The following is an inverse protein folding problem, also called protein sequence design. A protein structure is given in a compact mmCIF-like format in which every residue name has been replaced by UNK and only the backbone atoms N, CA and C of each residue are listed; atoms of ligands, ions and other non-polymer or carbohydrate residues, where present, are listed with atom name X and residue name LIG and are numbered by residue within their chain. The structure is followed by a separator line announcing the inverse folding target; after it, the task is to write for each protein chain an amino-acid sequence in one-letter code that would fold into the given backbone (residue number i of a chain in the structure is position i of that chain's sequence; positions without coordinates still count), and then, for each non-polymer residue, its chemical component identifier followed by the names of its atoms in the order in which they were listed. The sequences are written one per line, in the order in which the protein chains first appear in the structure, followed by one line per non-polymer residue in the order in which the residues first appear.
data_IF_502608714662
#
_entry.id   IF_502608714662
#
_cell.length_a   1.000
_cell.length_b   1.000
_cell.length_c   1.000
_cell.angle_alpha   90.00
_cell.angle_beta   90.00
_cell.angle_gamma   90.00
#
_symmetry.space_group_name_H-M   'P 1'
#
loop_
_entity.id
_entity.type
_entity.pdbx_description
1 polymer ?
#
# COMPACT_ATOMS: atom_id res chain seq x y z
N UNK A 1 -76.85 21.54 12.18
CA UNK A 1 -75.99 22.51 13.05
C UNK A 1 -74.60 22.73 12.45
N UNK A 2 -74.27 23.45 11.28
CA UNK A 2 -73.97 24.73 11.61
C UNK A 2 -72.43 25.03 12.26
N UNK A 3 -71.27 25.67 11.56
CA UNK A 3 -70.80 26.19 10.33
C UNK A 3 -69.15 25.68 10.01
N UNK A 4 -68.86 25.46 8.72
CA UNK A 4 -68.53 26.71 7.78
C UNK A 4 -67.29 27.20 7.94
N UNK A 5 -66.26 27.19 7.39
CA UNK A 5 -65.08 27.39 6.79
C UNK A 5 -63.63 28.64 6.81
N UNK A 6 -63.06 28.43 6.47
CA UNK A 6 -61.29 29.19 6.52
C UNK A 6 -61.21 30.17 6.44
N UNK A 7 -59.57 30.58 6.64
CA UNK A 7 -58.98 31.62 6.62
C UNK A 7 -57.85 31.73 5.62
N UNK A 8 -57.75 32.29 4.42
CA UNK A 8 -56.91 32.59 3.47
C UNK A 8 -56.17 33.82 3.97
N UNK A 9 -54.75 33.88 3.95
CA UNK A 9 -54.30 35.25 3.90
C UNK A 9 -52.85 35.47 3.21
N UNK A 10 -53.14 35.47 1.91
CA UNK A 10 -51.82 36.53 0.66
C UNK A 10 -51.39 38.04 1.27
N UNK A 11 -50.62 38.13 1.67
CA UNK A 11 -50.03 39.54 0.99
C UNK A 11 -48.63 39.46 0.50
N UNK A 12 -48.87 39.48 -0.34
CA UNK A 12 -47.22 39.88 -0.89
C UNK A 12 -47.15 41.49 -0.81
N UNK A 13 -45.74 41.38 -0.57
CA UNK A 13 -45.10 42.97 -0.97
C UNK A 13 -43.40 42.96 -1.60
N UNK A 14 -43.71 43.49 -2.71
CA UNK A 14 -42.55 43.09 -3.65
C UNK A 14 -41.49 44.55 -3.55
N UNK A 15 -40.32 44.21 -3.90
CA UNK A 15 -38.74 45.08 -4.31
C UNK A 15 -38.05 45.93 -3.63
N UNK A 16 -37.29 45.41 -3.41
CA UNK A 16 -35.88 46.40 -3.83
C UNK A 16 -34.49 45.47 -4.59
N UNK A 17 -34.57 45.49 -5.35
CA UNK A 17 -33.33 45.28 -6.23
C UNK A 17 -32.09 46.50 -5.44
N UNK A 18 -31.13 45.56 -5.12
CA UNK A 18 -29.78 46.26 -4.83
C UNK A 18 -28.71 45.35 -5.54
N UNK A 19 -28.78 45.79 -6.58
CA UNK A 19 -27.50 45.47 -7.81
C UNK A 19 -25.88 46.45 -7.46
N UNK A 20 -24.96 45.48 -5.73
CA UNK A 20 -24.10 45.93 -5.72
C UNK A 20 -22.91 45.05 -6.70
N UNK A 21 -22.88 45.61 -8.32
CA UNK A 21 -21.50 45.24 -9.23
C UNK A 21 -20.65 45.73 -8.46
N UNK A 22 -19.56 45.38 -7.41
CA UNK A 22 -18.06 45.26 -6.94
C UNK A 22 -17.37 44.73 -8.19
N UNK A 23 -17.17 45.00 -9.14
CA UNK A 23 -16.18 45.05 -10.15
C UNK A 23 -14.31 44.98 -9.33
N UNK A 24 -14.00 43.79 -9.01
CA UNK A 24 -12.54 43.91 -8.85
C UNK A 24 -11.34 42.92 -9.59
N UNK A 25 -10.55 43.98 -10.44
CA UNK A 25 -9.44 43.23 -11.09
C UNK A 25 -8.56 42.95 -10.33
N UNK A 26 -7.64 42.36 -11.34
CA UNK A 26 -6.69 41.84 -11.28
C UNK A 26 -6.60 40.48 -10.62
N UNK A 27 -6.32 39.51 -11.55
CA UNK A 27 -5.21 38.42 -11.71
C UNK A 27 -4.73 37.97 -10.47
N UNK A 28 -5.54 36.89 -9.86
CA UNK A 28 -4.65 35.96 -9.10
C UNK A 28 -4.09 34.72 -9.81
N UNK A 29 -2.87 34.97 -10.23
CA UNK A 29 -2.33 34.37 -11.65
C UNK A 29 -2.08 33.30 -10.47
N UNK A 30 -2.83 32.40 -9.92
CA UNK A 30 -2.11 31.19 -9.65
C UNK A 30 -1.37 30.50 -10.55
N UNK A 31 0.06 30.21 -10.45
CA UNK A 31 0.89 29.54 -11.25
C UNK A 31 0.90 27.91 -10.47
N UNK A 32 -0.25 27.42 -11.29
CA UNK A 32 -0.02 26.08 -11.03
C UNK A 32 1.09 25.46 -11.64
N UNK A 33 2.15 25.02 -11.45
CA UNK A 33 3.27 24.22 -12.01
C UNK A 33 2.46 23.63 -12.63
N UNK A 34 2.44 23.97 -13.94
CA UNK A 34 2.80 23.04 -15.53
C UNK A 34 3.91 22.09 -14.69
N UNK A 35 3.46 21.23 -14.41
CA UNK A 35 4.07 19.61 -14.43
C UNK A 35 3.83 18.92 -16.32
N UNK A 36 4.52 19.74 -17.37
CA UNK A 36 3.96 18.79 -18.48
C UNK A 36 4.96 17.66 -18.24
N UNK A 37 4.25 16.75 -17.85
CA UNK A 37 5.08 15.38 -19.00
C UNK A 37 3.93 15.52 -19.72
N UNK A 38 4.41 15.27 -20.55
CA UNK A 38 3.84 14.80 -22.21
C UNK A 38 3.66 13.23 -21.56
N UNK A 39 2.36 12.83 -21.41
CA UNK A 39 2.50 11.36 -21.58
C UNK A 39 2.03 11.03 -23.25
N UNK A 40 3.44 11.21 -23.76
CA UNK A 40 3.08 10.35 -25.53
C UNK A 40 2.70 9.09 -25.33
N UNK A 41 2.41 9.06 -26.39
CA UNK A 41 1.57 7.91 -27.39
C UNK A 41 1.43 6.51 -26.66
N UNK A 42 0.15 6.70 -26.12
CA UNK A 42 -0.73 5.60 -26.09
C UNK A 42 -1.26 4.92 -27.59
N UNK A 43 0.01 3.96 -28.18
CA UNK A 43 -0.64 3.29 -29.43
C UNK A 43 0.28 2.42 -29.25
N UNK A 44 -0.12 0.91 -28.89
CA UNK A 44 0.27 -0.02 -29.37
C UNK A 44 1.80 -0.55 -28.04
N UNK A 45 2.55 0.49 -27.71
CA UNK A 45 3.69 0.08 -26.66
C UNK A 45 3.12 -0.55 -25.46
N UNK A 46 3.53 -2.21 -25.24
CA UNK A 46 3.21 -2.56 -23.88
C UNK A 46 3.52 -1.73 -22.90
N UNK A 47 2.92 -1.52 -21.97
CA UNK A 47 3.43 -1.00 -20.48
C UNK A 47 4.68 -1.76 -20.23
N UNK A 48 6.02 -1.61 -20.49
CA UNK A 48 6.98 -2.09 -19.96
C UNK A 48 7.10 -1.38 -18.18
N UNK A 49 6.49 -2.37 -17.38
CA UNK A 49 6.89 -1.98 -15.68
C UNK A 49 8.39 -1.85 -15.45
N UNK A 50 8.56 -1.07 -14.62
CA UNK A 50 9.88 -0.21 -14.17
C UNK A 50 9.89 -1.83 -13.08
N UNK A 51 10.11 -3.02 -13.65
CA UNK A 51 10.05 -4.39 -12.86
C UNK A 51 11.70 -4.70 -12.14
N UNK A 52 12.85 -3.62 -12.91
CA UNK A 52 13.77 -3.10 -12.62
C UNK A 52 13.79 -2.54 -11.15
N UNK A 53 13.23 -1.71 -11.07
CA UNK A 53 13.49 -0.97 -9.48
C UNK A 53 12.59 -2.35 -8.44
N UNK A 54 11.59 -2.72 -8.68
CA UNK A 54 11.34 -3.80 -7.75
C UNK A 54 12.43 -4.39 -7.84
N UNK A 55 12.97 -5.32 -8.21
CA UNK A 55 14.41 -6.28 -8.72
C UNK A 55 15.55 -5.71 -7.53
N UNK A 56 15.87 -4.28 -7.90
CA UNK A 56 16.85 -3.44 -7.25
C UNK A 56 16.40 -3.48 -6.30
N UNK A 57 15.55 -3.34 -5.52
CA UNK A 57 14.96 -2.94 -4.04
C UNK A 57 14.30 -4.13 -3.06
N UNK A 58 14.32 -5.08 -3.75
CA UNK A 58 14.34 -6.60 -2.87
C UNK A 58 15.34 -7.22 -2.92
N UNK A 59 16.40 -7.07 -3.78
CA UNK A 59 17.61 -7.58 -3.56
C UNK A 59 18.28 -6.45 -2.73
N UNK A 60 18.75 -6.83 -1.29
CA UNK A 60 19.74 -5.68 -0.43
C UNK A 60 20.87 -5.52 -1.31
N UNK A 61 21.37 -3.97 -1.62
CA UNK A 61 22.76 -3.88 -1.97
C UNK A 61 23.38 -4.49 -1.08
N UNK A 62 24.22 -5.20 -1.06
CA UNK A 62 25.41 -5.54 0.02
C UNK A 62 26.09 -4.23 -0.17
N UNK A 63 26.29 -3.98 0.94
CA UNK A 63 27.21 -2.79 0.51
C UNK A 63 28.60 -3.32 0.72
N UNK A 64 29.30 -2.60 0.20
CA UNK A 64 30.74 -2.84 -0.52
C UNK A 64 31.73 -2.34 1.04
N UNK A 65 31.59 -2.33 2.87
CA UNK A 65 32.06 -1.90 2.98
C UNK A 65 32.82 -2.80 4.09
N UNK A 66 34.04 -2.71 4.32
CA UNK A 66 35.13 -3.67 4.50
C UNK A 66 34.77 -5.23 5.35
N UNK A 67 35.07 -6.27 5.06
CA UNK A 67 34.94 -7.06 5.84
C UNK A 67 36.27 -6.93 6.80
N UNK A 68 35.86 -6.63 8.37
CA UNK A 68 36.72 -7.18 9.42
C UNK A 68 35.50 -8.42 10.44
N UNK A 69 35.98 -9.39 9.94
CA UNK A 69 35.07 -10.41 10.51
C UNK A 69 35.14 -10.57 12.25
N UNK A 70 34.14 -11.65 12.19
CA UNK A 70 34.00 -12.18 13.95
C UNK A 70 32.39 -12.97 13.86
N UNK A 71 32.65 -14.22 13.09
CA UNK A 71 31.88 -15.51 14.07
C UNK A 71 31.77 -16.59 13.53
N UNK A 72 33.09 -17.26 13.60
CA UNK A 72 32.78 -18.97 14.01
C UNK A 72 31.39 -19.22 14.74
N UNK A 73 30.28 -19.83 14.02
CA UNK A 73 29.72 -20.55 14.56
C UNK A 73 28.77 -21.68 13.83
N UNK A 74 29.45 -22.55 12.97
CA UNK A 74 28.79 -24.01 12.94
C UNK A 74 27.51 -24.42 13.32
N UNK A 75 26.73 -23.72 12.91
CA UNK A 75 25.15 -24.58 13.59
C UNK A 75 24.35 -24.56 12.26
N UNK A 76 23.81 -25.91 12.43
CA UNK A 76 23.15 -26.38 10.64
C UNK A 76 21.86 -25.92 10.78
N UNK A 77 21.71 -24.64 9.89
CA UNK A 77 20.72 -23.66 9.08
C UNK A 77 19.41 -24.69 9.99
N UNK A 78 18.80 -23.81 11.32
CA UNK A 78 17.61 -23.95 11.05
C UNK A 78 17.03 -23.03 10.02
N UNK A 79 15.61 -23.63 9.81
CA UNK A 79 14.89 -23.33 8.42
C UNK A 79 14.86 -21.46 8.81
N UNK A 80 15.78 -20.27 8.97
CA UNK A 80 14.87 -19.50 9.46
C UNK A 80 13.91 -18.57 8.71
N UNK A 81 12.93 -18.80 9.29
CA UNK A 81 11.48 -17.78 8.95
C UNK A 81 11.80 -16.64 8.48
N UNK A 82 12.02 -15.94 7.68
CA UNK A 82 12.10 -14.52 7.06
C UNK A 82 10.81 -13.95 6.29
N UNK A 83 10.52 -13.25 6.92
CA UNK A 83 9.12 -12.24 6.60
C UNK A 83 9.06 -10.71 6.04
N UNK A 84 8.82 -10.87 4.71
CA UNK A 84 9.36 -9.96 3.53
C UNK A 84 8.19 -8.99 3.41
N UNK A 85 6.75 -9.25 3.83
CA UNK A 85 6.35 -7.87 3.76
C UNK A 85 5.08 -8.61 4.47
N UNK A 86 4.68 -7.22 5.40
CA UNK A 86 5.00 -5.47 5.44
C UNK A 86 6.25 -6.14 6.89
N UNK A 87 7.34 -5.23 6.66
CA UNK A 87 8.29 -4.95 7.55
C UNK A 87 9.72 -4.78 6.28
N UNK A 88 10.77 -4.00 6.36
CA UNK A 88 11.53 -4.04 7.60
C UNK A 88 12.51 -2.79 7.50
N UNK A 89 12.59 -2.18 8.82
CA UNK A 89 13.58 -0.82 8.75
C UNK A 89 14.18 -0.94 9.77
N UNK A 90 15.88 -1.26 9.53
CA UNK A 90 16.80 -0.81 10.01
C UNK A 90 17.01 0.80 9.75
N UNK A 91 17.14 1.84 10.48
CA UNK A 91 17.33 3.44 10.32
C UNK A 91 18.31 3.39 8.90
N UNK A 92 17.88 4.19 7.80
CA UNK A 92 18.43 4.30 6.61
C UNK A 92 19.57 5.46 6.53
N UNK A 93 19.64 5.97 7.76
CA UNK A 93 20.67 6.52 8.49
C UNK A 93 21.04 6.40 9.88
N UNK A 94 22.76 6.19 9.98
CA UNK A 94 22.83 5.60 11.59
C UNK A 94 22.95 6.80 12.66
N UNK A 95 22.72 7.89 11.76
CA UNK A 95 22.68 9.33 12.46
C UNK A 95 21.37 9.88 12.74
N UNK A 96 20.22 9.42 11.69
CA UNK A 96 18.36 10.01 11.92
C UNK A 96 17.86 9.00 13.19
N UNK A 97 17.33 10.22 14.33
CA UNK A 97 16.85 10.05 15.32
C UNK A 97 15.09 9.45 15.23
N UNK A 98 15.24 8.98 13.84
CA UNK A 98 13.92 8.51 13.29
C UNK A 98 13.57 6.97 13.17
N UNK A 99 12.85 6.30 14.61
CA UNK A 99 12.77 4.99 14.78
C UNK A 99 11.42 4.15 13.75
N UNK A 100 11.70 4.81 12.67
CA UNK A 100 10.42 4.65 12.11
C UNK A 100 9.93 3.27 11.71
N UNK A 101 8.52 2.88 11.02
CA UNK A 101 7.80 2.04 10.71
C UNK A 101 7.62 1.94 9.29
N UNK A 102 7.39 0.63 8.57
CA UNK A 102 7.11 0.46 7.23
C UNK A 102 5.74 1.54 7.25
N UNK A 103 5.34 1.74 6.87
CA UNK A 103 4.02 2.83 6.58
C UNK A 103 3.62 2.25 5.36
N UNK A 104 2.25 1.56 5.25
CA UNK A 104 1.30 1.31 4.56
C UNK A 104 0.00 2.02 4.20
N UNK A 105 -0.12 1.58 2.81
CA UNK A 105 -1.71 1.98 2.54
C UNK A 105 -2.54 1.26 3.01
N UNK A 106 -2.87 0.14 2.39
CA UNK A 106 -3.57 -1.04 2.72
C UNK A 106 -4.29 -1.44 4.21
N UNK A 107 -5.81 -1.29 4.27
CA UNK A 107 -6.09 -1.51 5.52
C UNK A 107 -6.25 -2.99 5.84
N UNK A 108 -6.20 -3.85 4.74
CA UNK A 108 -5.83 -5.64 4.49
C UNK A 108 -4.71 -6.21 4.16
N UNK A 109 -3.72 -5.83 4.35
CA UNK A 109 -2.49 -5.72 4.17
C UNK A 109 -1.71 -7.53 3.24
N UNK A 110 -0.67 -7.17 2.34
CA UNK A 110 -0.53 -9.18 2.22
C UNK A 110 0.61 -9.05 3.12
N UNK A 111 0.78 -10.38 3.93
CA UNK A 111 1.86 -10.96 4.32
C UNK A 111 2.14 -11.61 3.65
N UNK A 112 3.45 -11.61 3.41
CA UNK A 112 4.65 -12.58 2.88
C UNK A 112 6.15 -13.16 3.75
N UNK A 113 6.24 -14.07 3.24
CA UNK A 113 7.58 -14.25 4.07
C UNK A 113 8.26 -16.27 3.15
N UNK A 114 9.53 -16.43 3.68
CA UNK A 114 9.98 -17.61 3.06
C UNK A 114 10.38 -18.21 4.23
N UNK A 115 10.25 -19.52 4.05
CA UNK A 115 9.87 -20.71 5.35
C UNK A 115 8.56 -20.96 5.56
N UNK A 116 8.45 -21.96 6.78
CA UNK A 116 7.33 -22.62 6.79
C UNK A 116 7.05 -22.22 8.59
N UNK A 117 5.67 -21.59 7.85
CA UNK A 117 4.57 -20.92 8.91
C UNK A 117 3.55 -21.76 9.11
N UNK A 118 3.11 -22.67 10.47
CA UNK A 118 1.93 -23.64 10.92
C UNK A 118 0.73 -22.21 11.34
N UNK A 119 0.84 -20.99 11.28
CA UNK A 119 0.03 -20.16 11.21
C UNK A 119 0.48 -18.91 11.99
N UNK A 120 0.06 -17.99 11.56
CA UNK A 120 -0.18 -16.44 11.36
C UNK A 120 -0.89 -15.22 12.55
N UNK A 121 -0.56 -14.77 13.23
CA UNK A 121 -1.23 -13.58 13.71
C UNK A 121 -0.86 -12.35 13.97
N UNK A 122 -2.04 -11.70 13.36
CA UNK A 122 -1.35 -9.82 13.84
C UNK A 122 -2.47 -9.02 15.08
N UNK A 123 -1.30 -8.44 15.81
CA UNK A 123 -1.85 -7.50 16.67
C UNK A 123 -1.10 -6.43 16.76
N UNK A 124 -2.03 -5.62 17.81
CA UNK A 124 -1.75 -3.97 17.86
C UNK A 124 -0.47 -3.96 18.64
N UNK A 125 0.31 -3.10 18.25
CA UNK A 125 1.55 -2.80 18.96
C UNK A 125 1.40 -2.46 20.35
N UNK A 126 0.76 -1.49 20.74
CA UNK A 126 0.62 -1.07 22.18
C UNK A 126 0.13 -1.80 23.22
N UNK A 127 -1.30 -2.62 23.00
CA UNK A 127 -2.02 -3.34 23.58
C UNK A 127 -1.53 -4.44 23.47
N UNK A 128 -1.01 -5.31 22.40
CA UNK A 128 -0.59 -6.34 22.32
C UNK A 128 -2.16 -7.69 22.07
N UNK A 129 -3.03 -6.43 21.91
CA UNK A 129 -4.67 -7.14 21.63
C UNK A 129 -4.47 -8.21 20.05
N UNK A 130 -4.55 -9.21 20.08
CA UNK A 130 -4.93 -10.27 19.07
C UNK A 130 -6.51 -9.74 18.25
N UNK A 131 -5.66 -9.06 17.39
CA UNK A 131 -6.71 -8.59 16.22
C UNK A 131 -7.31 -9.58 15.04
N UNK A 132 -6.38 -10.90 14.20
CA UNK A 132 -6.34 -12.14 13.28
C UNK A 132 -5.55 -12.61 13.98
N UNK A 133 -5.51 -14.42 13.52
CA UNK A 133 -4.88 -15.04 13.81
C UNK A 133 -6.00 -16.29 12.73
N UNK A 134 -4.74 -17.12 11.68
CA UNK A 134 -5.07 -18.45 10.78
C UNK A 134 -4.23 -18.88 10.80
N UNK A 135 -4.73 -20.62 11.14
CA UNK A 135 -3.63 -21.07 10.85
C UNK A 135 -4.00 -21.19 9.45
N UNK A 136 -2.20 -22.02 8.72
CA UNK A 136 -1.75 -21.83 7.57
C UNK A 136 -1.22 -23.57 7.27
N UNK A 137 -1.36 -24.12 5.74
CA UNK A 137 -1.08 -25.04 4.99
C UNK A 137 0.68 -24.80 4.76
N UNK A 138 1.39 -25.85 4.78
CA UNK A 138 2.43 -25.53 4.97
C UNK A 138 3.71 -24.96 4.04
N UNK A 139 2.82 -25.12 2.41
CA UNK A 139 2.87 -24.65 1.55
C UNK A 139 3.06 -23.31 1.01
N UNK A 140 2.02 -22.53 2.26
CA UNK A 140 1.44 -21.05 2.04
C UNK A 140 2.60 -20.31 2.19
N UNK A 141 2.88 -19.52 1.97
CA UNK A 141 4.45 -18.46 1.61
C UNK A 141 3.66 -16.88 1.74
N UNK A 142 2.36 -16.76 1.68
CA UNK A 142 1.79 -15.25 1.39
C UNK A 142 0.45 -15.75 1.79
N UNK A 143 0.12 -14.55 2.44
CA UNK A 143 -1.63 -14.61 2.56
C UNK A 143 -2.24 -13.14 3.16
N UNK A 144 -3.22 -12.73 2.21
CA UNK A 144 -3.98 -10.95 2.54
C UNK A 144 -4.50 -11.09 3.77
N UNK A 145 -4.34 -10.04 4.91
CA UNK A 145 -5.41 -10.21 6.00
C UNK A 145 -6.58 -9.91 5.85
N UNK A 146 -7.19 -10.89 6.28
CA UNK A 146 -8.86 -11.41 6.42
C UNK A 146 -9.61 -10.51 7.68
N UNK A 147 -9.20 -10.33 8.45
CA UNK A 147 -9.95 -9.79 10.03
C UNK A 147 -10.61 -8.48 9.56
N UNK A 148 -10.59 -7.40 10.81
CA UNK A 148 -11.41 -6.93 10.16
C UNK A 148 -10.06 -5.10 9.96
N UNK A 149 -10.69 -4.69 9.11
CA UNK A 149 -9.87 -3.51 8.61
C UNK A 149 -8.91 -2.83 9.56
N UNK A 150 -7.51 -2.65 9.37
CA UNK A 150 -6.98 -1.94 10.18
C UNK A 150 -7.24 -0.67 9.91
N UNK A 151 -6.64 0.10 11.28
CA UNK A 151 -7.53 1.57 11.69
C UNK A 151 -5.77 2.65 11.03
N UNK A 152 -6.21 3.90 10.18
CA UNK A 152 -5.60 4.67 9.86
C UNK A 152 -4.45 4.84 10.99
N UNK A 153 -3.33 5.64 11.30
CA UNK A 153 -2.29 6.30 12.10
C UNK A 153 -1.82 4.69 13.12
N UNK A 154 -2.35 3.81 13.15
CA UNK A 154 -1.86 2.47 14.07
C UNK A 154 -0.81 1.78 13.30
N UNK A 155 -0.22 1.34 14.63
CA UNK A 155 1.18 0.53 14.80
C UNK A 155 0.89 -0.64 14.85
N UNK A 156 1.10 -1.73 14.10
CA UNK A 156 0.97 -3.09 14.19
C UNK A 156 2.01 -3.67 13.98
N UNK A 157 2.32 -5.46 14.34
CA UNK A 157 2.52 -6.15 14.20
C UNK A 157 2.08 -7.73 13.82
N UNK A 158 3.15 -8.57 13.31
CA UNK A 158 2.28 -9.64 13.06
C UNK A 158 4.32 -11.09 12.94
N UNK A 159 3.30 -11.73 13.49
CA UNK A 159 4.30 -13.12 13.43
C UNK A 159 3.67 -14.01 13.79
N UNK A 160 4.63 -15.42 13.31
CA UNK A 160 4.20 -16.86 13.80
C UNK A 160 3.45 -17.35 15.06
N UNK A 161 2.68 -18.09 14.72
CA UNK A 161 1.72 -18.81 15.74
C UNK A 161 2.76 -19.24 16.12
N UNK A 162 3.65 -19.67 17.21
CA UNK A 162 4.69 -20.68 18.16
C UNK A 162 3.79 -20.86 19.49
N UNK A 163 4.67 -22.30 19.99
CA UNK A 163 4.28 -22.86 21.32
C UNK A 163 4.94 -21.74 22.43
N UNK A 164 4.27 -21.33 23.16
CA UNK A 164 5.15 -20.32 24.63
C UNK A 164 6.17 -20.25 24.74
N UNK A 165 7.02 -21.33 24.77
CA UNK A 165 8.42 -21.76 24.86
C UNK A 165 9.40 -20.73 23.69
N UNK A 166 8.83 -19.99 22.46
CA UNK A 166 9.74 -20.40 21.30
C UNK A 166 9.31 -18.56 21.56
N UNK A 167 10.38 -17.67 21.18
CA UNK A 167 10.35 -16.47 20.61
C UNK A 167 9.83 -16.22 19.38
N UNK A 168 8.59 -15.66 19.17
CA UNK A 168 8.58 -15.69 18.03
C UNK A 168 9.25 -14.38 17.03
N UNK A 169 9.47 -14.41 15.84
CA UNK A 169 9.83 -13.66 14.96
C UNK A 169 9.18 -13.04 14.79
N UNK A 170 8.79 -11.01 14.76
CA UNK A 170 7.76 -10.23 14.66
C UNK A 170 8.14 -9.30 13.86
N UNK A 171 7.49 -8.92 12.87
CA UNK A 171 7.96 -7.71 12.27
C UNK A 171 6.57 -6.76 12.09
N UNK A 172 6.86 -5.33 12.83
CA UNK A 172 6.02 -4.13 13.10
C UNK A 172 6.16 -3.41 11.48
N UNK A 173 4.54 -2.76 11.52
CA UNK A 173 4.26 -1.65 10.58
C UNK A 173 3.37 -0.77 10.77
N UNK A 174 3.53 0.17 10.31
CA UNK A 174 2.30 0.77 10.97
C UNK A 174 1.51 1.47 9.66
N UNK A 175 -0.25 1.50 9.53
CA UNK A 175 -0.87 2.52 8.33
C UNK A 175 -0.76 4.02 8.42
N UNK A 176 -0.74 4.36 7.24
CA UNK A 176 -1.12 5.54 6.98
C UNK A 176 -2.07 6.25 7.74
N UNK A 177 -1.96 7.58 8.58
CA UNK A 177 -2.58 8.52 8.56
C UNK A 177 -3.73 8.72 7.47
N UNK A 178 -5.06 9.10 8.14
CA UNK A 178 -6.09 9.47 7.09
C UNK A 178 -5.64 10.89 6.42
N UNK A 179 -4.91 11.76 6.71
CA UNK A 179 -4.51 12.36 5.43
C UNK A 179 -3.87 11.86 4.21
N UNK A 180 -2.39 11.37 4.77
CA UNK A 180 -1.70 10.76 3.73
C UNK A 180 -2.78 9.10 2.86
N UNK A 181 -3.36 8.69 3.82
CA UNK A 181 -4.07 7.90 3.30
C UNK A 181 -4.94 8.44 2.07
N UNK A 182 -5.79 9.36 2.88
CA UNK A 182 -6.59 9.89 1.63
C UNK A 182 -6.30 10.77 0.40
N UNK A 183 -4.88 10.94 0.51
CA UNK A 183 -4.40 11.34 -0.57
C UNK A 183 -4.08 10.26 -1.41
N UNK A 184 -2.99 9.22 -0.82
CA UNK A 184 -2.97 8.11 -1.88
C UNK A 184 -4.47 7.78 -2.55
N UNK A 185 -5.48 7.87 -2.07
CA UNK A 185 -6.82 7.54 -2.36
C UNK A 185 -7.20 8.02 -3.62
N UNK A 186 -7.04 9.41 -3.47
CA UNK A 186 -7.49 10.07 -4.40
C UNK A 186 -6.63 10.44 -5.80
N UNK A 187 -5.50 10.09 -5.46
CA UNK A 187 -4.62 9.87 -6.42
C UNK A 187 -4.51 8.52 -7.01
N UNK A 188 -5.18 7.51 -7.25
CA UNK A 188 -5.24 6.19 -7.71
C UNK A 188 -6.62 6.42 -7.70
N UNK A 189 -7.53 6.99 -7.62
CA UNK A 189 -8.51 7.07 -7.86
C UNK A 189 -9.20 8.20 -9.52
N UNK A 190 -7.91 9.26 -9.34
CA UNK A 190 -7.79 10.08 -10.68
C UNK A 190 -7.19 9.09 -11.45
N UNK A 191 -6.54 8.33 -11.25
CA UNK A 191 -5.48 7.58 -11.84
C UNK A 191 -6.11 6.85 -12.74
N UNK A 192 -7.31 5.58 -12.40
CA UNK A 192 -7.87 4.79 -12.18
C UNK A 192 -9.52 5.57 -13.71
N UNK A 193 -9.41 6.29 -13.02
CA UNK A 193 -10.47 7.39 -14.20
C UNK A 193 -10.16 8.36 -15.62
N UNK A 194 -8.77 8.50 -15.41
CA UNK A 194 -8.25 8.96 -16.34
C UNK A 194 -7.68 7.55 -17.56
N UNK A 195 -7.61 6.68 -16.90
CA UNK A 195 -7.24 5.47 -17.96
C UNK A 195 -8.78 4.64 -18.05
N UNK A 196 -9.64 4.81 -17.79
CA UNK A 196 -10.98 4.24 -18.07
C UNK A 196 -11.28 5.23 -18.83
N UNK A 197 -11.42 6.72 -19.39
CA UNK A 197 -11.66 7.48 -20.27
C UNK A 197 -10.61 7.16 -21.34
N UNK A 198 -10.03 6.45 -21.32
CA UNK A 198 -9.17 5.75 -23.13
C UNK A 198 -9.55 4.40 -22.59
N UNK A 199 -10.43 4.10 -22.54
CA UNK A 199 -10.75 2.64 -22.54
C UNK A 199 -9.57 1.62 -22.21
N UNK A 200 -9.28 1.59 -21.06
CA UNK A 200 -8.21 1.07 -19.86
C UNK A 200 -9.03 -0.42 -20.09
N UNK A 201 -8.10 -1.56 -20.10
CA UNK A 201 -8.68 -2.40 -19.69
C UNK A 201 -8.18 -2.76 -17.95
N UNK A 202 -9.08 -3.55 -17.52
CA UNK A 202 -8.83 -3.98 -15.53
C UNK A 202 -7.49 -4.48 -15.60
N UNK A 203 -6.70 -4.99 -16.42
CA UNK A 203 -5.25 -5.32 -16.16
C UNK A 203 -4.42 -4.17 -16.13
N UNK A 204 -4.20 -3.91 -17.37
CA UNK A 204 -3.54 -2.17 -17.86
C UNK A 204 -4.13 -1.22 -16.36
N UNK A 205 -5.31 -1.12 -15.83
CA UNK A 205 -5.41 -0.25 -14.75
C UNK A 205 -4.66 -0.73 -13.21
N UNK A 206 -5.01 -2.08 -13.32
CA UNK A 206 -3.69 -2.48 -11.81
C UNK A 206 -2.54 -2.66 -12.17
N UNK A 207 -1.79 -2.76 -13.56
CA UNK A 207 -0.51 -2.80 -13.52
C UNK A 207 -0.22 -1.49 -13.98
N UNK A 208 -0.78 -0.21 -13.59
CA UNK A 208 -0.46 1.52 -13.87
C UNK A 208 -1.00 1.25 -12.23
N UNK A 209 -1.69 0.90 -11.18
CA UNK A 209 -1.64 1.02 -9.95
C UNK A 209 -0.58 0.31 -9.48
N UNK A 210 0.38 -0.47 -9.72
CA UNK A 210 1.44 -1.51 -9.23
C UNK A 210 2.37 -0.17 -9.63
N UNK A 211 2.73 0.19 -10.96
CA UNK A 211 3.96 1.54 -10.93
C UNK A 211 3.56 2.47 -10.09
N UNK A 212 2.25 3.23 -9.99
CA UNK A 212 2.05 4.29 -8.46
C UNK A 212 2.63 3.81 -7.45
N UNK A 213 2.17 2.50 -7.00
CA UNK A 213 2.68 2.14 -5.35
C UNK A 213 4.31 2.02 -5.69
N UNK A 214 5.12 2.20 -6.53
CA UNK A 214 6.61 1.54 -6.98
C UNK A 214 7.14 3.38 -6.72
N UNK A 215 6.31 3.95 -7.53
CA UNK A 215 7.10 5.32 -7.71
C UNK A 215 6.78 5.62 -7.06
N UNK A 216 5.56 5.50 -6.08
CA UNK A 216 5.52 6.18 -4.15
C UNK A 216 6.97 5.74 -3.42
N UNK A 217 7.06 4.53 -3.17
CA UNK A 217 8.01 3.50 -2.64
C UNK A 217 7.20 3.05 -1.47
N UNK A 218 6.04 2.32 -2.03
CA UNK A 218 5.19 1.79 -1.44
C UNK A 218 5.06 0.13 -1.77
N UNK A 219 6.34 -0.39 -1.51
CA UNK A 219 6.54 -1.65 -1.95
C UNK A 219 5.52 -2.78 -1.28
N UNK A 220 4.75 -3.08 0.14
CA UNK A 220 3.95 -3.71 0.39
C UNK A 220 2.65 -3.76 -0.18
N UNK A 221 2.18 -2.58 -0.89
CA UNK A 221 1.04 -1.83 -1.39
C UNK A 221 0.92 -2.54 -2.62
N UNK A 222 2.40 -2.29 -3.31
CA UNK A 222 2.31 -2.52 -5.06
C UNK A 222 3.07 -4.76 -4.62
N UNK A 223 3.53 -5.05 -3.82
CA UNK A 223 3.53 -6.36 -3.45
C UNK A 223 1.91 -7.09 -3.49
N UNK A 224 1.23 -6.56 -2.74
CA UNK A 224 -0.15 -6.77 -2.65
C UNK A 224 -0.94 -6.80 -4.14
N UNK A 225 -0.98 -5.58 -4.66
CA UNK A 225 -1.41 -5.56 -6.13
C UNK A 225 -1.10 -6.46 -7.21
N UNK A 226 0.07 -6.95 -6.84
CA UNK A 226 1.43 -7.97 -7.65
C UNK A 226 0.34 -9.82 -7.54
N UNK A 227 0.22 -9.73 -6.81
CA UNK A 227 -0.27 -11.13 -5.87
C UNK A 227 -1.48 -10.81 -6.06
N UNK A 228 -2.56 -9.88 -6.00
CA UNK A 228 -3.43 -9.72 -6.52
C UNK A 228 -3.98 -10.56 -8.11
N UNK A 229 -3.54 -9.53 -9.15
CA UNK A 229 -3.02 -10.26 -10.53
C UNK A 229 -2.45 -11.48 -10.39
N UNK A 230 -2.03 -12.12 -9.87
CA UNK A 230 -1.15 -13.58 -10.09
C UNK A 230 -2.30 -14.46 -9.84
N UNK A 231 -3.54 -14.07 -8.95
CA UNK A 231 -4.41 -15.26 -8.54
C UNK A 231 -5.79 -14.74 -9.07
N UNK A 232 -5.43 -14.06 -10.73
CA UNK A 232 -6.40 -14.16 -11.62
C UNK A 232 -6.26 -14.74 -12.43
N UNK A 233 -7.43 -16.00 -13.38
CA UNK A 233 -7.28 -17.04 -14.25
C UNK A 233 -6.47 -16.92 -15.37
N UNK A 234 -6.22 -15.88 -15.90
CA UNK A 234 -5.46 -15.28 -16.47
C UNK A 234 -4.34 -13.96 -16.50
N UNK A 235 -3.45 -14.39 -15.26
CA UNK A 235 -2.43 -13.44 -14.68
C UNK A 235 -1.78 -12.81 -16.38
N UNK A 236 -1.26 -11.45 -16.38
CA UNK A 236 -0.15 -11.07 -16.93
C UNK A 236 1.16 -11.92 -16.81
N UNK A 237 1.70 -12.42 -17.96
CA UNK A 237 3.11 -12.71 -18.14
C UNK A 237 4.11 -11.67 -17.55
N UNK A 238 4.09 -10.39 -17.08
CA UNK A 238 4.75 -9.75 -16.25
C UNK A 238 4.97 -9.77 -14.99
N UNK A 239 3.43 -10.52 -14.69
CA UNK A 239 3.22 -10.63 -13.36
C UNK A 239 3.51 -11.83 -12.81
N UNK A 240 3.54 -12.98 -13.56
CA UNK A 240 4.08 -14.23 -13.92
C UNK A 240 5.08 -14.38 -13.09
N UNK A 241 6.20 -13.77 -14.19
CA UNK A 241 7.97 -13.36 -14.30
C UNK A 241 8.20 -13.05 -12.63
N UNK A 242 7.72 -11.92 -12.39
CA UNK A 242 7.81 -11.45 -11.21
C UNK A 242 7.80 -12.62 -9.89
N UNK A 243 6.67 -13.13 -9.78
CA UNK A 243 5.98 -13.92 -9.18
C UNK A 243 7.45 -15.11 -9.04
N UNK A 244 7.76 -15.18 -10.18
CA UNK A 244 8.28 -16.49 -10.12
C UNK A 244 10.05 -15.97 -9.28
N UNK A 245 10.09 -15.02 -10.06
CA UNK A 245 11.10 -14.32 -9.55
C UNK A 245 11.74 -14.45 -7.94
N UNK A 246 10.46 -13.64 -7.25
CA UNK A 246 10.14 -13.73 -5.45
C UNK A 246 10.17 -15.10 -5.48
N UNK A 247 9.95 -16.05 -5.54
CA UNK A 247 9.68 -17.46 -5.52
C UNK A 247 11.06 -18.44 -5.39
N UNK A 248 12.00 -18.08 -6.39
CA UNK A 248 13.08 -18.69 -6.90
C UNK A 248 14.47 -18.36 -5.85
N UNK A 249 14.00 -16.49 -5.68
CA UNK A 249 15.20 -16.02 -4.99
C UNK A 249 15.43 -16.21 -3.51
N UNK A 250 16.48 -16.57 -3.19
CA UNK A 250 16.73 -16.12 -1.81
C UNK A 250 17.13 -14.83 -1.00
N UNK A 251 15.75 -13.94 -0.33
CA UNK A 251 15.67 -12.72 0.12
C UNK A 251 16.63 -12.82 1.64
N UNK A 252 17.02 -13.85 2.03
CA UNK A 252 17.46 -13.97 3.76
C UNK A 252 18.94 -14.78 3.86
N UNK A 253 19.80 -14.82 2.48
CA UNK A 253 20.63 -15.22 2.67
C UNK A 253 22.08 -13.88 1.99
N UNK A 254 22.88 -13.55 3.07
CA UNK A 254 24.09 -12.39 3.07
C UNK A 254 25.16 -13.69 3.00
#
# INVERSE_FOLDING_TARGET
MAKILPNKSTLALTVVVLLCSSALPLEAIVKRPQSGQEFSHFQGQLVTLKWGDIWDILRRKKDEGGSRGSSTDDNPIEHTLCMLTPGQLPDRDGNSNHKGSLEIWSEQPLFLWQGEMKGIEVRDYRTNQQLWEQPLEPTTTSIVYQGKPLQPGKDYFWRNTIPLDELPTKKSFRLMDDEKRNQVTTELNELESKLKAKDATADQIALERVNYFINKQLWSDALREIYKMYKMPNPPAEVTDVIDKIKNNNFCRE
#
